data_IF_853693271842
#
_entry.id   IF_853693271842
#
_cell.length_a   1.000
_cell.length_b   1.000
_cell.length_c   1.000
_cell.angle_alpha   90.00
_cell.angle_beta   90.00
_cell.angle_gamma   90.00
#
_symmetry.space_group_name_H-M   'P 1'
#
loop_
_entity.id
_entity.type
_entity.pdbx_description
1 polymer ?
#
# COMPACT_ATOMS: atom_id res chain seq x y z
N UNK A 1 -12.34 -3.67 5.77
CA UNK A 1 -11.82 -3.26 6.92
C UNK A 1 -11.73 -4.05 7.76
N UNK A 2 -10.65 -4.81 8.23
CA UNK A 2 -10.67 -5.60 9.37
C UNK A 2 -10.35 -5.15 10.94
N UNK A 3 -11.18 -3.60 10.93
CA UNK A 3 -11.00 -2.85 11.91
C UNK A 3 -9.53 -2.99 12.92
N UNK A 4 -8.33 -2.74 12.52
CA UNK A 4 -7.01 -3.02 12.79
C UNK A 4 -6.48 -1.78 12.33
N UNK A 5 -6.66 -1.04 12.01
CA UNK A 5 -5.49 0.61 11.11
C UNK A 5 -6.42 1.51 11.42
N UNK A 6 -7.35 1.87 12.15
CA UNK A 6 -8.24 3.06 12.88
C UNK A 6 -8.04 4.23 11.66
N UNK A 7 -8.06 4.05 10.41
CA UNK A 7 -8.18 4.59 9.22
C UNK A 7 -9.44 5.12 8.79
N UNK A 8 -10.52 4.35 8.72
CA UNK A 8 -12.09 4.58 8.32
C UNK A 8 -12.85 5.18 9.21
N UNK A 9 -11.99 6.45 10.06
CA UNK A 9 -12.77 7.19 11.41
C UNK A 9 -13.94 8.35 10.56
N UNK A 10 -15.23 8.00 11.02
CA UNK A 10 -16.13 9.05 10.89
C UNK A 10 -17.01 9.41 12.30
N UNK A 11 -17.93 10.50 11.77
CA UNK A 11 -18.25 10.29 12.77
C UNK A 11 -20.13 10.01 12.26
N UNK A 12 -20.60 9.30 13.26
CA UNK A 12 -22.45 8.66 12.86
C UNK A 12 -22.93 9.25 13.96
N UNK A 13 -23.53 10.22 13.77
CA UNK A 13 -24.53 10.99 14.73
C UNK A 13 -25.71 9.62 14.91
N UNK A 14 -26.76 9.26 14.09
CA UNK A 14 -27.45 7.93 13.62
C UNK A 14 -27.51 6.52 13.29
N UNK A 15 -28.22 5.93 13.79
CA UNK A 15 -28.43 5.20 12.81
C UNK A 15 -27.17 3.67 13.10
N UNK A 16 -26.38 3.71 13.63
CA UNK A 16 -24.76 2.56 13.81
C UNK A 16 -24.91 1.62 14.98
N UNK A 17 -26.30 2.12 16.06
CA UNK A 17 -25.50 2.33 17.36
C UNK A 17 -24.99 2.40 18.01
N UNK A 18 -24.42 1.39 19.11
CA UNK A 18 -22.92 1.69 20.13
C UNK A 18 -21.93 1.88 19.54
N UNK A 19 -21.02 2.30 20.39
CA UNK A 19 -19.49 1.65 19.83
C UNK A 19 -19.14 0.56 20.06
N UNK A 20 -18.55 -0.50 19.55
CA UNK A 20 -18.43 -1.94 19.66
C UNK A 20 -16.88 -1.83 20.20
N UNK A 21 -16.75 -2.96 21.30
CA UNK A 21 -15.21 -3.03 21.85
C UNK A 21 -14.09 -3.17 20.89
N UNK A 22 -14.12 -3.50 19.99
CA UNK A 22 -13.32 -3.38 19.14
C UNK A 22 -12.77 -1.81 18.02
N UNK A 23 -13.50 -0.79 18.54
CA UNK A 23 -13.55 0.45 17.98
C UNK A 23 -13.13 1.26 19.33
N UNK A 24 -12.55 0.87 20.05
CA UNK A 24 -12.72 1.72 21.64
C UNK A 24 -11.21 2.01 21.72
N UNK A 25 -10.61 1.33 20.93
CA UNK A 25 -9.18 1.51 21.07
C UNK A 25 -8.29 2.21 20.41
N UNK A 26 -9.32 2.67 19.65
CA UNK A 26 -9.00 3.84 18.60
C UNK A 26 -9.10 5.17 18.55
N UNK A 27 -10.27 5.36 19.54
CA UNK A 27 -11.04 6.83 19.97
C UNK A 27 -10.65 7.13 21.29
N UNK A 28 -10.07 8.19 21.89
CA UNK A 28 -10.15 8.98 23.30
C UNK A 28 -11.42 9.63 23.32
N UNK A 29 -11.85 9.82 24.93
CA UNK A 29 -13.07 10.22 25.13
C UNK A 29 -13.62 10.78 24.90
N UNK A 30 -13.12 12.21 24.48
CA UNK A 30 -13.58 13.51 23.26
C UNK A 30 -14.37 12.50 22.32
N UNK A 31 -13.51 11.94 21.44
CA UNK A 31 -14.10 11.15 20.34
C UNK A 31 -15.69 10.55 20.41
N UNK A 32 -15.19 9.55 21.34
CA UNK A 32 -16.15 8.92 21.51
C UNK A 32 -17.45 9.37 21.98
N UNK A 33 -17.08 10.57 22.67
CA UNK A 33 -18.54 11.46 22.99
C UNK A 33 -19.12 11.93 21.66
N UNK A 34 -17.85 12.39 20.90
CA UNK A 34 -18.09 12.92 19.60
C UNK A 34 -19.03 11.90 18.76
N UNK A 35 -19.13 10.67 19.34
CA UNK A 35 -19.62 9.44 18.31
C UNK A 35 -19.18 9.28 16.81
N UNK A 36 -17.53 9.50 17.04
CA UNK A 36 -16.80 8.84 15.92
C UNK A 36 -16.36 7.49 16.54
N UNK A 37 -16.70 6.53 15.40
CA UNK A 37 -16.65 5.35 14.48
C UNK A 37 -15.61 4.64 13.76
N UNK A 38 -15.35 3.52 13.38
CA UNK A 38 -15.23 3.61 12.12
C UNK A 38 -15.82 2.60 11.41
N UNK A 39 -16.41 3.18 9.98
CA UNK A 39 -17.14 3.30 9.13
C UNK A 39 -16.73 1.22 8.98
N UNK A 40 -15.90 0.72 8.92
CA UNK A 40 -15.38 -0.52 8.68
C UNK A 40 -16.44 -1.29 10.08
N UNK A 41 -16.28 -1.28 10.92
CA UNK A 41 -16.83 -1.89 11.76
C UNK A 41 -18.45 -1.48 11.86
N UNK A 42 -19.01 -0.22 11.86
CA UNK A 42 -20.21 -0.02 11.73
C UNK A 42 -21.33 -0.71 11.48
N UNK A 43 -22.25 -1.08 11.75
CA UNK A 43 -23.60 -1.85 10.94
C UNK A 43 -24.68 -0.77 11.22
N UNK A 44 -24.89 -0.24 9.88
CA UNK A 44 -25.96 0.71 9.79
C UNK A 44 -27.32 -0.19 9.90
N UNK A 45 -28.06 0.10 11.14
CA UNK A 45 -29.64 -0.56 11.27
C UNK A 45 -30.67 0.17 10.63
N UNK A 46 -30.72 1.13 10.93
CA UNK A 46 -32.09 2.59 10.35
C UNK A 46 -31.17 3.78 9.18
N UNK A 47 -32.03 4.81 9.18
CA UNK A 47 -31.61 5.70 8.44
C UNK A 47 -30.24 6.41 9.23
N UNK A 48 -29.27 6.54 9.08
CA UNK A 48 -28.20 7.37 9.19
C UNK A 48 -28.15 8.49 8.79
N UNK A 49 -27.14 8.72 9.77
CA UNK A 49 -26.52 10.67 9.48
C UNK A 49 -25.31 10.42 9.98
N UNK A 50 -24.23 10.37 8.76
CA UNK A 50 -22.51 10.33 9.04
C UNK A 50 -22.38 11.69 8.53
N UNK A 51 -21.64 11.99 9.17
CA UNK A 51 -20.51 12.82 9.05
C UNK A 51 -19.15 12.53 8.72
N UNK A 52 -18.51 12.62 7.26
CA UNK A 52 -17.61 12.25 6.72
C UNK A 52 -16.07 13.67 6.98
N UNK A 53 -15.10 13.51 7.16
CA UNK A 53 -14.05 14.17 7.75
C UNK A 53 -14.02 15.49 5.94
N UNK A 54 -13.94 16.48 6.01
CA UNK A 54 -13.76 16.75 4.49
C UNK A 54 -12.04 16.51 4.02
N UNK A 55 -11.30 16.34 4.47
CA UNK A 55 -10.19 15.52 3.75
C UNK A 55 -10.50 14.62 3.07
N UNK A 56 -11.57 13.80 3.47
CA UNK A 56 -11.74 12.67 2.97
C UNK A 56 -12.23 13.35 1.56
N UNK A 57 -13.01 14.50 1.02
CA UNK A 57 -13.80 15.00 -0.13
C UNK A 57 -12.10 15.50 -0.84
N UNK A 58 -11.27 16.04 -0.33
CA UNK A 58 -10.08 16.45 -0.48
C UNK A 58 -9.03 15.68 -1.36
N UNK A 59 -9.17 14.62 -1.11
CA UNK A 59 -8.64 13.69 -1.88
C UNK A 59 -8.59 13.45 -3.29
N UNK A 60 -7.64 13.53 -4.09
CA UNK A 60 -7.21 13.71 -5.38
C UNK A 60 -6.75 12.83 -5.86
N UNK A 61 -6.77 11.74 -7.44
CA UNK A 61 -6.47 10.89 -7.81
C UNK A 61 -5.58 11.40 -9.21
N UNK A 62 -4.37 11.06 -9.09
CA UNK A 62 -3.63 11.56 -10.29
C UNK A 62 -3.40 10.33 -11.11
N UNK A 63 -2.84 10.58 -12.52
CA UNK A 63 -2.12 9.57 -13.36
C UNK A 63 -0.73 9.82 -12.92
N UNK A 64 -0.27 9.40 -12.39
CA UNK A 64 1.72 9.48 -11.72
C UNK A 64 2.40 8.95 -12.74
N UNK A 65 3.13 9.43 -12.83
CA UNK A 65 4.50 8.74 -13.98
C UNK A 65 5.63 8.81 -13.12
N UNK A 66 6.27 6.84 -13.13
CA UNK A 66 7.36 6.54 -12.36
C UNK A 66 8.58 7.35 -13.17
N UNK A 67 9.69 8.03 -11.82
CA UNK A 67 10.73 8.58 -12.35
C UNK A 67 11.63 7.19 -12.10
N UNK A 68 11.58 6.92 -10.68
CA UNK A 68 12.47 6.02 -10.15
C UNK A 68 12.22 4.73 -9.42
N UNK A 69 12.80 3.99 -9.46
CA UNK A 69 12.30 2.48 -9.11
C UNK A 69 13.92 1.49 -8.44
N UNK A 70 14.29 1.82 -7.91
CA UNK A 70 15.95 1.01 -8.24
C UNK A 70 15.99 0.39 -5.97
N UNK A 71 16.55 -0.65 -6.09
CA UNK A 71 16.88 -1.27 -4.93
C UNK A 71 17.58 -0.20 -4.59
N UNK A 72 17.17 -0.31 -2.73
CA UNK A 72 17.89 0.79 -1.70
C UNK A 72 18.58 -0.08 -0.55
N UNK A 73 18.25 -1.52 -0.60
CA UNK A 73 18.37 -2.77 -0.04
C UNK A 73 18.18 -3.80 -0.79
N UNK A 74 18.57 -5.29 -0.42
CA UNK A 74 18.46 -7.01 -1.09
C UNK A 74 16.84 -6.95 -1.34
N UNK A 75 15.96 -6.35 -0.21
CA UNK A 75 14.33 -6.30 -1.03
C UNK A 75 13.16 -5.26 -0.97
N UNK A 76 14.08 -4.05 -0.74
CA UNK A 76 13.40 -2.79 -0.64
C UNK A 76 13.54 -1.80 -1.84
N UNK A 77 12.71 -1.62 -2.62
CA UNK A 77 13.00 -0.39 -3.38
C UNK A 77 12.58 1.47 -3.08
N UNK A 78 13.82 1.87 -3.37
CA UNK A 78 13.32 3.38 -3.19
C UNK A 78 12.31 3.90 -4.78
N UNK A 79 10.73 3.81 -4.71
CA UNK A 79 9.72 4.05 -5.62
C UNK A 79 9.52 5.37 -5.86
N UNK A 80 9.77 6.11 -6.57
CA UNK A 80 9.50 7.79 -6.53
C UNK A 80 8.31 7.87 -8.34
N UNK A 81 7.82 8.55 -7.96
CA UNK A 81 6.19 8.92 -8.92
C UNK A 81 6.62 10.23 -8.98
N UNK A 82 6.75 10.96 -10.39
CA UNK A 82 6.20 12.76 -10.77
C UNK A 82 4.81 12.33 -10.68
N UNK A 83 4.24 13.58 -9.91
CA UNK A 83 2.42 14.23 -10.37
C UNK A 83 2.70 14.64 -11.32
N UNK A 84 1.12 14.90 -12.28
CA UNK A 84 1.09 15.63 -13.29
C UNK A 84 1.80 16.87 -13.22
N UNK A 85 2.20 17.55 -14.57
CA UNK A 85 2.41 19.09 -14.17
C UNK A 85 1.85 19.90 -13.67
N UNK A 86 2.13 20.42 -13.08
CA UNK A 86 1.45 21.77 -11.86
C UNK A 86 0.54 21.46 -10.60
N UNK A 87 0.30 19.94 -10.74
CA UNK A 87 0.01 19.15 -9.41
C UNK A 87 0.94 19.14 -8.46
N UNK A 88 0.39 19.59 -7.41
CA UNK A 88 1.20 19.41 -5.52
C UNK A 88 0.42 18.86 -4.60
N UNK A 89 0.80 17.85 -3.93
CA UNK A 89 0.12 16.98 -2.65
C UNK A 89 0.53 17.40 -1.71
N UNK A 90 0.22 18.77 -1.23
CA UNK A 90 0.25 18.86 0.56
C UNK A 90 0.08 17.49 0.92
N UNK A 91 1.16 17.23 2.33
CA UNK A 91 1.14 16.07 3.24
C UNK A 91 1.81 16.93 4.49
N UNK A 92 1.41 16.15 5.22
CA UNK A 92 2.02 15.79 6.68
C UNK A 92 3.08 14.60 6.54
N UNK A 93 3.86 15.15 7.74
CA UNK A 93 4.86 13.76 7.94
C UNK A 93 4.33 12.77 8.31
N UNK A 94 4.38 11.29 8.30
CA UNK A 94 3.40 10.29 8.26
C UNK A 94 2.23 10.43 7.64
N UNK A 95 1.79 10.78 6.12
CA UNK A 95 0.98 10.62 5.65
C UNK A 95 0.74 9.26 4.74
N UNK A 96 -0.35 9.15 4.04
CA UNK A 96 0.38 7.89 2.95
C UNK A 96 -0.71 8.05 1.65
N UNK A 97 -0.01 7.31 0.83
CA UNK A 97 -0.93 8.17 -0.98
C UNK A 97 -1.61 5.88 -1.27
N UNK A 98 -2.37 6.18 -1.76
CA UNK A 98 -2.90 4.87 -1.96
C UNK A 98 -2.32 4.45 -3.51
N UNK A 99 -2.04 3.40 -3.92
CA UNK A 99 -1.91 3.02 -5.41
C UNK A 99 -2.89 2.17 -5.91
N UNK A 100 -3.50 2.36 -6.82
CA UNK A 100 -4.56 1.34 -7.80
C UNK A 100 -3.99 0.30 -8.66
N UNK A 101 -4.03 -0.59 -8.17
CA UNK A 101 -3.33 -2.05 -8.95
C UNK A 101 -4.20 -2.20 -9.88
N UNK A 102 -4.01 -2.53 -10.97
CA UNK A 102 -4.48 -3.13 -11.75
C UNK A 102 -4.89 -4.93 -11.95
N UNK A 103 -5.29 -5.54 -12.47
CA UNK A 103 -5.47 -7.11 -12.57
C UNK A 103 -4.19 -7.34 -13.27
N UNK A 104 -2.76 -8.01 -13.14
CA UNK A 104 -1.61 -8.51 -13.60
C UNK A 104 -1.67 -9.60 -13.45
N UNK A 105 -0.41 -10.38 -14.30
CA UNK A 105 0.16 -11.62 -14.52
C UNK A 105 1.43 -11.25 -14.76
N UNK A 106 2.41 -11.28 -13.70
CA UNK A 106 4.16 -11.32 -13.88
C UNK A 106 4.56 -12.48 -12.97
N UNK A 107 5.84 -12.78 -14.12
CA UNK A 107 7.02 -13.66 -13.87
C UNK A 107 7.95 -12.92 -13.36
N UNK A 108 8.62 -12.95 -12.07
CA UNK A 108 9.17 -12.12 -11.57
C UNK A 108 11.14 -12.77 -12.17
N UNK A 109 10.69 -13.82 -13.02
CA UNK A 109 11.99 -13.62 -14.11
C UNK A 109 12.03 -12.46 -14.96
N UNK A 110 11.22 -11.92 -15.47
CA UNK A 110 10.80 -10.57 -16.41
C UNK A 110 11.14 -9.26 -15.57
N UNK A 111 11.33 -9.07 -14.16
CA UNK A 111 11.72 -8.19 -13.34
C UNK A 111 13.16 -7.68 -14.46
N UNK A 112 13.28 -5.97 -14.32
CA UNK A 112 14.17 -5.44 -14.83
C UNK A 112 15.46 -5.56 -13.80
N UNK A 113 16.49 -6.33 -14.03
CA UNK A 113 18.09 -6.90 -13.37
C UNK A 113 18.29 -5.17 -12.50
N UNK A 114 18.67 -4.97 -13.55
CA UNK A 114 19.19 -3.36 -13.38
C UNK A 114 18.46 -2.35 -12.86
N UNK A 115 17.88 -2.14 -11.85
CA UNK A 115 16.49 -1.84 -11.13
C UNK A 115 16.90 -2.49 -9.87
N UNK A 116 17.09 -3.85 -9.96
CA UNK A 116 17.64 -4.98 -9.06
C UNK A 116 18.80 -3.89 -8.45
N UNK A 117 19.90 -4.18 -9.50
CA UNK A 117 21.29 -4.10 -9.29
C UNK A 117 22.06 -4.99 -8.90
N UNK A 118 23.34 -4.72 -9.36
CA UNK A 118 24.47 -5.60 -9.14
C UNK A 118 24.72 -6.22 -7.41
N UNK A 119 24.68 -6.09 -6.72
CA UNK A 119 24.91 -5.71 -5.62
C UNK A 119 23.59 -6.78 -4.74
N UNK A 120 22.86 -6.39 -5.22
CA UNK A 120 21.31 -7.80 -4.71
C UNK A 120 20.96 -8.57 -5.09
N UNK A 121 21.28 -8.47 -6.81
CA UNK A 121 21.08 -9.90 -7.43
C UNK A 121 21.78 -11.21 -6.63
N UNK A 122 22.68 -11.67 -6.44
CA UNK A 122 22.84 -12.41 -5.63
C UNK A 122 22.20 -13.17 -4.70
N UNK A 123 21.55 -12.17 -4.03
CA UNK A 123 20.29 -12.54 -2.62
C UNK A 123 19.48 -13.39 -3.30
N UNK A 124 18.81 -12.87 -4.62
CA UNK A 124 17.96 -12.54 -5.38
C UNK A 124 17.64 -13.97 -6.40
N UNK A 125 19.05 -14.32 -6.35
CA UNK A 125 19.27 -15.69 -7.45
C UNK A 125 19.23 -17.27 -6.13
N UNK A 126 20.22 -16.33 -4.94
CA UNK A 126 20.00 -17.17 -4.26
C UNK A 126 18.67 -18.01 -3.27
N UNK A 127 17.87 -16.93 -2.99
CA UNK A 127 16.67 -17.48 -2.50
C UNK A 127 15.57 -17.35 -3.60
N UNK A 128 16.29 -17.72 -4.79
CA UNK A 128 15.39 -18.21 -5.72
C UNK A 128 13.38 -17.47 -5.97
N UNK A 129 13.89 -16.12 -5.83
CA UNK A 129 12.73 -15.09 -5.96
C UNK A 129 12.39 -14.85 -7.39
N UNK A 130 13.28 -15.12 -8.51
CA UNK A 130 13.28 -15.16 -9.85
C UNK A 130 12.36 -16.14 -10.07
N UNK A 131 12.43 -17.29 -9.54
CA UNK A 131 11.18 -18.28 -9.67
C UNK A 131 9.57 -17.88 -9.55
N UNK A 132 9.65 -17.03 -8.86
CA UNK A 132 8.37 -16.78 -8.44
C UNK A 132 7.35 -15.59 -9.79
N UNK A 133 6.01 -16.28 -9.03
CA UNK A 133 4.82 -15.95 -10.14
C UNK A 133 3.90 -14.81 -9.09
N UNK A 134 3.20 -13.59 -9.43
CA UNK A 134 2.02 -13.38 -9.24
C UNK A 134 1.10 -13.11 -9.66
N UNK A 135 0.11 -13.24 -9.75
CA UNK A 135 -1.08 -12.70 -10.40
C UNK A 135 -2.36 -11.98 -9.62
N UNK A 136 -3.16 -11.13 -10.18
CA UNK A 136 -4.05 -10.22 -9.60
C UNK A 136 -5.28 -10.26 -10.75
N UNK A 137 -6.64 -10.81 -10.24
CA UNK A 137 -7.35 -11.11 -10.91
C UNK A 137 -8.31 -10.17 -10.99
N UNK A 138 -8.79 -8.83 -10.11
CA UNK A 138 -9.38 -7.78 -9.48
C UNK A 138 -8.09 -6.83 -9.26
N UNK A 139 -8.84 -5.42 -9.91
CA UNK A 139 -8.42 -3.86 -9.73
C UNK A 139 -8.41 -3.79 -8.11
N UNK A 140 -7.13 -3.75 -7.31
CA UNK A 140 -7.22 -3.38 -6.06
C UNK A 140 -6.58 -2.32 -5.54
N UNK A 141 -6.65 -1.76 -4.45
CA UNK A 141 -5.68 -0.49 -3.63
C UNK A 141 -5.17 -0.47 -2.66
N UNK A 142 -3.66 -0.42 -2.44
CA UNK A 142 -2.27 -0.53 -1.16
C UNK A 142 -2.06 0.81 -0.72
N UNK A 143 -2.31 1.24 0.39
CA UNK A 143 -1.47 2.26 1.42
C UNK A 143 -0.14 1.82 1.34
N UNK A 144 0.85 3.26 1.47
CA UNK A 144 2.11 2.83 1.58
C UNK A 144 2.20 4.37 2.17
N UNK A 145 2.97 4.62 3.28
CA UNK A 145 3.74 5.99 4.16
C UNK A 145 4.33 6.61 2.75
N UNK A 146 4.59 7.66 3.24
CA UNK A 146 5.20 8.61 1.92
C UNK A 146 6.68 8.69 2.66
N UNK A 147 7.27 8.80 2.03
CA UNK A 147 9.12 8.39 2.55
C UNK A 147 9.74 10.06 2.55
N UNK A 148 9.41 10.73 1.59
CA UNK A 148 9.38 11.46 0.93
C UNK A 148 9.42 12.98 2.08
N UNK A 149 10.53 14.24 1.79
CA UNK A 149 9.99 15.68 2.46
C UNK A 149 8.48 16.15 2.18
N UNK A 150 7.57 16.74 3.10
CA UNK A 150 6.58 17.44 1.92
C UNK A 150 6.75 18.65 0.68
N UNK A 151 7.74 19.61 1.78
CA UNK A 151 8.15 20.37 0.75
C UNK A 151 8.47 19.96 -0.88
N UNK A 152 8.46 18.25 -1.33
CA UNK A 152 8.51 17.86 -1.89
C UNK A 152 7.26 17.56 -2.70
N UNK A 153 6.52 17.88 -2.90
CA UNK A 153 5.22 17.36 -2.90
C UNK A 153 4.68 17.73 -4.23
N UNK A 154 5.49 17.06 -5.39
CA UNK A 154 5.29 17.25 -6.83
C UNK A 154 5.81 16.11 -7.66
N UNK A 155 6.85 15.00 -6.45
CA UNK A 155 7.04 14.11 -6.16
C UNK A 155 6.52 13.00 -4.92
N UNK A 156 6.34 11.83 -5.29
CA UNK A 156 5.92 10.60 -3.74
C UNK A 156 6.83 9.81 -4.04
N UNK A 157 7.45 9.48 -2.74
CA UNK A 157 8.67 8.72 -2.72
C UNK A 157 8.09 7.66 -1.63
N UNK A 158 8.12 6.44 -1.96
CA UNK A 158 7.81 5.46 -1.44
C UNK A 158 8.85 4.57 -1.07
N UNK A 159 9.53 3.78 -0.21
CA UNK A 159 9.82 2.59 0.49
C UNK A 159 9.27 1.12 0.61
N UNK A 160 9.56 0.41 -0.60
CA UNK A 160 8.47 -0.52 -0.81
C UNK A 160 9.05 -2.06 -0.54
N UNK A 161 8.92 -3.12 0.12
CA UNK A 161 9.71 -4.54 0.66
C UNK A 161 8.63 -5.33 -0.57
N UNK A 162 9.55 -5.86 -1.14
CA UNK A 162 9.05 -7.17 -1.82
C UNK A 162 8.22 -8.14 -1.01
N UNK A 163 6.86 -8.50 -0.97
CA UNK A 163 6.50 -9.02 0.16
C UNK A 163 6.33 -10.76 -0.75
N UNK A 164 7.00 -11.53 -0.25
CA UNK A 164 7.10 -13.13 -1.04
C UNK A 164 6.16 -14.18 0.15
N UNK A 165 6.01 -15.15 -0.55
CA UNK A 165 5.11 -16.24 -0.03
C UNK A 165 6.17 -16.57 1.52
N UNK A 166 5.43 -17.29 2.00
CA UNK A 166 6.24 -17.56 3.69
C UNK A 166 6.82 -19.00 3.01
N UNK A 167 8.16 -19.48 3.66
CA UNK A 167 8.95 -19.96 3.08
C UNK A 167 8.24 -21.39 4.19
N UNK A 168 8.51 -22.70 3.13
CA UNK A 168 8.09 -24.01 3.52
C UNK A 168 8.63 -24.12 5.06
N UNK A 169 8.28 -25.00 5.99
CA UNK A 169 8.52 -25.59 6.96
C UNK A 169 10.14 -26.37 7.03
N UNK A 170 10.92 -26.00 7.68
CA UNK A 170 12.57 -26.90 7.68
C UNK A 170 12.77 -27.99 7.49
N UNK A 171 11.60 -29.26 7.72
CA UNK A 171 12.05 -30.00 7.46
C UNK A 171 11.25 -30.72 5.78
N UNK A 172 10.75 -29.65 5.12
CA UNK A 172 10.65 -29.78 3.62
C UNK A 172 11.32 -28.60 2.73
N UNK A 173 12.42 -27.71 3.27
CA UNK A 173 13.21 -27.85 2.28
C UNK A 173 14.48 -28.26 2.01
N UNK A 174 14.46 -27.78 0.56
CA UNK A 174 15.81 -28.45 -0.10
C UNK A 174 16.79 -27.30 -0.19
N UNK A 175 17.95 -28.11 -0.19
CA UNK A 175 19.50 -26.60 -0.45
C UNK A 175 18.70 -27.07 -2.23
N UNK A 176 19.42 -25.43 -2.60
CA UNK A 176 19.49 -25.09 -4.02
C UNK A 176 18.14 -24.84 -4.62
N UNK A 177 16.97 -25.28 -3.96
CA UNK A 177 15.77 -25.05 -4.05
C UNK A 177 15.12 -23.62 -4.21
N UNK A 178 13.95 -23.79 -4.75
CA UNK A 178 12.94 -22.69 -4.26
C UNK A 178 11.91 -23.67 -2.85
N UNK A 179 12.20 -22.73 -2.14
CA UNK A 179 11.51 -23.21 -1.17
C UNK A 179 11.01 -22.27 -0.21
N UNK A 180 9.97 -21.32 -1.07
CA UNK A 180 8.52 -20.65 -0.63
C UNK A 180 7.47 -21.98 -1.04
N UNK A 181 6.08 -21.18 0.03
CA UNK A 181 4.58 -22.02 0.25
C UNK A 181 4.40 -21.95 -1.23
N UNK A 182 3.72 -22.59 -2.02
CA UNK A 182 2.90 -22.25 -3.03
C UNK A 182 1.54 -21.11 -3.23
N UNK A 183 1.84 -19.87 -3.00
CA UNK A 183 0.86 -19.10 -2.36
C UNK A 183 1.25 -18.30 -3.20
N UNK A 184 0.51 -17.04 -4.01
CA UNK A 184 0.81 -16.00 -4.34
C UNK A 184 1.11 -14.93 -3.65
N UNK A 185 2.43 -13.87 -4.08
CA UNK A 185 3.40 -13.36 -3.52
C UNK A 185 2.70 -11.60 -3.10
N UNK A 186 2.76 -11.22 -2.43
CA UNK A 186 2.22 -9.97 -2.43
C UNK A 186 2.17 -8.79 -3.70
N UNK A 187 0.64 -9.11 -3.83
CA UNK A 187 0.28 -8.38 -4.82
C UNK A 187 0.66 -6.68 -5.67
N UNK A 188 0.96 -5.69 -4.66
CA UNK A 188 1.20 -4.27 -4.28
C UNK A 188 2.71 -4.30 -4.83
N UNK A 189 3.63 -5.22 -4.05
CA UNK A 189 5.38 -5.32 -4.01
C UNK A 189 5.69 -5.93 -5.18
N UNK A 190 4.97 -7.02 -5.86
CA UNK A 190 5.12 -7.44 -7.21
C UNK A 190 4.92 -6.41 -7.91
N UNK A 191 3.17 -5.69 -8.41
CA UNK A 191 3.27 -4.81 -9.34
C UNK A 191 4.33 -3.48 -9.32
N UNK A 192 4.96 -2.77 -8.53
CA UNK A 192 5.38 -1.70 -8.29
C UNK A 192 6.74 -2.62 -8.51
N UNK A 193 7.35 -3.70 -8.16
CA UNK A 193 8.83 -3.83 -8.41
C UNK A 193 8.60 -4.04 -10.13
N UNK A 194 8.07 -4.55 -10.51
CA UNK A 194 7.89 -4.79 -12.07
C UNK A 194 7.66 -3.44 -12.94
N UNK A 195 7.33 -2.08 -12.34
CA UNK A 195 7.19 -1.07 -12.77
C UNK A 195 8.52 -0.34 -13.25
N UNK A 196 9.20 0.37 -14.75
CA UNK A 196 9.91 0.89 -14.75
C UNK A 196 9.61 2.29 -15.10
N UNK A 197 10.82 3.00 -14.70
CA UNK A 197 10.52 4.82 -15.01
C UNK A 197 9.96 4.93 -16.56
N UNK A 198 9.09 5.78 -16.83
CA UNK A 198 8.18 5.88 -17.53
C UNK A 198 6.67 5.34 -17.81
N UNK A 199 6.69 4.74 -16.80
CA UNK A 199 5.08 3.55 -16.96
C UNK A 199 4.21 4.62 -16.32
N UNK A 200 3.16 4.71 -16.47
CA UNK A 200 2.15 5.02 -15.81
C UNK A 200 1.42 4.52 -14.45
N UNK A 201 0.99 5.17 -13.46
CA UNK A 201 0.27 4.67 -12.40
C UNK A 201 -0.88 5.13 -11.49
N UNK A 202 -1.89 5.33 -11.32
CA UNK A 202 -3.04 5.69 -10.67
C UNK A 202 -2.34 5.74 -8.83
N UNK A 203 -2.26 7.33 -8.92
CA UNK A 203 -2.10 7.22 -7.14
C UNK A 203 -3.45 8.42 -6.20
N UNK A 204 -3.77 8.21 -5.65
CA UNK A 204 -4.47 8.50 -5.02
C UNK A 204 -4.00 9.37 -3.53
N UNK A 205 -4.57 10.71 -2.71
CA UNK A 205 -4.07 11.12 -1.58
C UNK A 205 -3.98 12.52 -1.42
N UNK A 206 -3.23 12.98 0.25
CA UNK A 206 -2.78 12.46 1.11
C UNK A 206 -3.75 11.78 1.91
N UNK A 207 -3.36 10.98 2.64
CA UNK A 207 -4.64 10.13 3.64
C UNK A 207 -3.71 10.25 5.08
N UNK A 208 -4.36 10.17 6.05
CA UNK A 208 -3.60 9.70 7.37
C UNK A 208 -3.25 11.04 8.31
N UNK A 209 -4.04 12.04 8.14
CA UNK A 209 -3.85 13.31 9.02
C UNK A 209 -3.75 13.03 10.82
#
# INVERSE_FOLDING_TARGET
>A
GGGKCGQCKCIIEEGAGDILPTEVGFFNRKQIKAKYRLACQSKIKENAKIIVPDDVFGVKEWECTVIGNKNVATFIKEYKVALPPGEHMNFEPGSYAQIKIPAFEIDYKDFDRSLIGDTYLPAWEKFHLFDLHCSNTEPTVRAYSMANYPDEGDIITLNVRIATPPFLPREQQKPDANNFMPVNPGIASSYIFNLKPGDKVIMSGPYGE
#
